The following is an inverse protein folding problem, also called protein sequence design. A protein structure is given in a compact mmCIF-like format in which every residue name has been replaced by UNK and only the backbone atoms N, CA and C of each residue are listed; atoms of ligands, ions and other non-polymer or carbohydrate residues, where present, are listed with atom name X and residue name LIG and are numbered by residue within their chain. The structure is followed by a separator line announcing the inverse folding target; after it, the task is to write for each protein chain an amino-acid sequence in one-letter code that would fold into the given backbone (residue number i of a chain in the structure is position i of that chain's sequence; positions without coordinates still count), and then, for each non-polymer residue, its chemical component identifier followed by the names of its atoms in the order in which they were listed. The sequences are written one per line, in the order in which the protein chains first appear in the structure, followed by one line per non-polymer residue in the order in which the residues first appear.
data_IF_269409639646
#
_entry.id   IF_269409639646
#
_cell.length_a   1.000
_cell.length_b   1.000
_cell.length_c   1.000
_cell.angle_alpha   90.00
_cell.angle_beta   90.00
_cell.angle_gamma   90.00
#
_symmetry.space_group_name_H-M   'P 1'
#
loop_
_entity.id
_entity.type
_entity.pdbx_description
1 polymer ?
#
# COMPACT_ATOMS: atom_id res chain seq x y z
N UNK A 1 -24.76 -5.29 -65.13
CA UNK A 1 -23.73 -6.43 -64.97
C UNK A 1 -24.38 -7.28 -64.23
N UNK A 2 -24.15 -8.42 -64.49
CA UNK A 2 -25.12 -9.71 -63.63
C UNK A 2 -24.03 -10.46 -63.32
N UNK A 3 -23.19 -11.22 -62.47
CA UNK A 3 -22.96 -12.36 -61.98
C UNK A 3 -22.92 -12.79 -60.45
N UNK A 4 -24.40 -13.38 -60.43
CA UNK A 4 -24.16 -14.55 -59.43
C UNK A 4 -23.06 -14.75 -58.58
N UNK A 5 -23.37 -15.10 -57.22
CA UNK A 5 -23.51 -16.44 -56.68
C UNK A 5 -23.39 -17.53 -57.18
N UNK A 6 -22.35 -17.84 -55.67
CA UNK A 6 -22.52 -19.33 -55.54
C UNK A 6 -22.78 -19.76 -54.04
N UNK A 7 -23.35 -20.76 -53.12
CA UNK A 7 -23.23 -20.99 -52.21
C UNK A 7 -24.05 -22.41 -52.40
N UNK A 8 -23.63 -23.27 -51.86
CA UNK A 8 -24.52 -24.30 -51.07
C UNK A 8 -23.60 -24.86 -49.73
N UNK A 9 -24.64 -24.28 -48.42
CA UNK A 9 -25.67 -25.50 -47.54
C UNK A 9 -24.70 -26.57 -47.95
N UNK A 10 -25.05 -27.81 -46.54
CA UNK A 10 -25.72 -27.54 -45.73
C UNK A 10 -25.08 -28.93 -44.29
N UNK A 11 -24.85 -28.64 -43.63
CA UNK A 11 -26.00 -29.17 -42.11
C UNK A 11 -25.81 -29.34 -40.91
N UNK A 12 -26.61 -29.15 -40.38
CA UNK A 12 -26.44 -28.84 -39.12
C UNK A 12 -26.67 -30.56 -38.24
N UNK A 13 -26.05 -30.79 -37.16
CA UNK A 13 -26.80 -30.40 -35.76
C UNK A 13 -26.22 -29.90 -34.54
N UNK A 14 -26.91 -29.14 -33.30
CA UNK A 14 -26.94 -29.65 -32.28
C UNK A 14 -25.79 -29.90 -31.44
N UNK A 15 -24.60 -29.84 -30.73
CA UNK A 15 -24.38 -30.05 -29.70
C UNK A 15 -24.56 -29.06 -28.81
N UNK A 16 -25.72 -28.57 -28.07
CA UNK A 16 -25.51 -27.97 -26.84
C UNK A 16 -24.93 -28.64 -25.32
N UNK A 17 -23.87 -28.18 -24.95
CA UNK A 17 -23.33 -28.87 -23.82
C UNK A 17 -23.41 -28.43 -22.96
N UNK A 18 -24.83 -28.06 -22.28
CA UNK A 18 -25.12 -28.03 -21.13
C UNK A 18 -24.79 -27.20 -20.15
N UNK A 19 -24.85 -26.23 -19.75
CA UNK A 19 -24.09 -25.54 -18.60
C UNK A 19 -24.64 -26.37 -17.24
N UNK A 20 -23.23 -26.94 -17.12
CA UNK A 20 -23.50 -27.91 -15.65
C UNK A 20 -22.69 -27.16 -14.43
N UNK A 21 -23.91 -26.28 -14.12
CA UNK A 21 -24.16 -26.05 -12.83
C UNK A 21 -23.47 -26.93 -11.72
N UNK A 22 -22.20 -26.17 -11.21
CA UNK A 22 -21.60 -26.77 -9.85
C UNK A 22 -19.95 -27.08 -10.50
N UNK A 23 -19.16 -26.67 -10.27
CA UNK A 23 -18.20 -26.70 -9.18
C UNK A 23 -17.71 -25.05 -9.22
N UNK A 24 -17.96 -24.15 -8.06
CA UNK A 24 -16.80 -22.97 -7.45
C UNK A 24 -16.27 -23.39 -6.73
N UNK A 25 -15.13 -23.93 -6.65
CA UNK A 25 -14.26 -24.07 -5.42
C UNK A 25 -13.71 -22.54 -5.46
N UNK A 26 -13.95 -21.59 -4.52
CA UNK A 26 -13.50 -20.49 -4.67
C UNK A 26 -12.15 -21.07 -3.18
N UNK A 27 -10.70 -21.18 -3.42
CA UNK A 27 -10.37 -20.96 -2.69
C UNK A 27 -9.78 -19.58 -2.28
N UNK A 28 -10.59 -18.69 -1.40
CA UNK A 28 -10.01 -17.70 -0.23
C UNK A 28 -8.65 -17.94 0.66
N UNK A 29 -7.77 -17.68 -0.33
CA UNK A 29 -6.58 -17.47 0.10
C UNK A 29 -6.73 -16.33 1.66
N UNK A 30 -7.17 -16.43 2.82
CA UNK A 30 -7.62 -15.58 3.98
C UNK A 30 -5.47 -15.21 4.26
N UNK A 31 -5.11 -14.45 3.51
CA UNK A 31 -3.79 -13.43 4.19
C UNK A 31 -4.15 -13.15 5.13
N UNK A 32 -4.04 -13.56 6.41
CA UNK A 32 -4.20 -12.96 7.94
C UNK A 32 -3.17 -12.24 8.09
N UNK A 33 -3.01 -10.88 8.19
CA UNK A 33 -1.62 -10.24 8.48
C UNK A 33 -1.20 -10.66 9.93
N UNK A 34 0.15 -11.38 10.58
CA UNK A 34 0.18 -11.44 11.59
C UNK A 34 0.53 -10.36 11.99
N UNK A 35 -0.17 -9.70 12.65
CA UNK A 35 0.47 -8.10 14.15
C UNK A 35 -0.27 -7.56 14.79
N UNK A 36 -1.02 -8.92 15.80
CA UNK A 36 -1.70 -8.92 16.60
C UNK A 36 -0.54 -9.14 18.16
N UNK A 37 0.63 -8.49 18.38
CA UNK A 37 0.85 -8.73 19.93
C UNK A 37 0.85 -7.36 20.62
N UNK A 38 -0.21 -7.23 21.44
CA UNK A 38 -0.25 -6.84 22.81
C UNK A 38 -1.94 -7.04 23.52
N UNK A 39 -1.68 -7.42 24.32
CA UNK A 39 -2.87 -7.87 25.31
C UNK A 39 -4.11 -8.32 24.65
N UNK A 40 -4.40 -9.89 24.26
CA UNK A 40 -5.60 -10.58 24.62
C UNK A 40 -5.65 -11.81 25.36
N UNK A 41 -6.66 -12.02 26.20
CA UNK A 41 -6.71 -13.38 26.86
C UNK A 41 -7.12 -14.52 25.80
N UNK A 42 -6.14 -15.43 26.61
CA UNK A 42 -6.13 -16.71 25.95
C UNK A 42 -7.66 -17.15 25.69
N UNK A 43 -8.30 -17.34 24.35
CA UNK A 43 -9.74 -18.02 24.39
C UNK A 43 -9.81 -17.56 23.22
N UNK A 44 -10.24 -18.34 21.98
CA UNK A 44 -10.69 -18.48 20.65
C UNK A 44 -10.13 -18.00 19.25
N UNK A 45 -9.26 -18.87 18.91
CA UNK A 45 -9.05 -19.40 17.27
C UNK A 45 -9.00 -20.89 16.85
N UNK A 46 -9.50 -21.57 17.34
CA UNK A 46 -9.65 -22.93 17.09
C UNK A 46 -11.03 -23.37 15.66
N UNK A 47 -10.06 -23.10 14.79
CA UNK A 47 -10.80 -23.69 13.45
C UNK A 47 -9.76 -24.31 12.59
N UNK A 48 -9.00 -24.70 12.51
CA UNK A 48 -8.17 -25.23 11.47
C UNK A 48 -8.31 -26.18 10.41
N UNK A 49 -8.48 -26.49 9.31
CA UNK A 49 -8.37 -27.53 8.48
C UNK A 49 -7.60 -28.66 8.56
N UNK A 50 -8.65 -29.90 9.18
CA UNK A 50 -7.76 -31.38 9.58
C UNK A 50 -7.30 -31.68 7.83
N UNK A 51 -6.00 -31.73 8.17
CA UNK A 51 -4.93 -32.48 7.41
C UNK A 51 -4.75 -33.66 8.07
N UNK A 52 -5.11 -34.87 6.97
CA UNK A 52 -5.07 -36.16 7.34
C UNK A 52 -3.29 -36.84 7.67
N UNK A 53 -2.80 -36.54 8.00
CA UNK A 53 -1.46 -37.87 8.30
C UNK A 53 -1.55 -38.94 8.15
N UNK A 54 -0.96 -39.40 6.85
CA UNK A 54 -0.69 -40.92 6.80
C UNK A 54 0.35 -41.34 7.75
N UNK A 55 0.07 -42.33 8.27
CA UNK A 55 1.25 -42.64 9.30
C UNK A 55 2.38 -43.19 8.78
N UNK A 56 3.10 -42.53 8.63
CA UNK A 56 4.48 -43.80 8.39
C UNK A 56 5.04 -43.77 9.97
N UNK A 57 6.01 -45.00 10.07
CA UNK A 57 6.19 -45.30 11.48
C UNK A 57 7.68 -45.11 11.55
N UNK A 58 7.84 -43.96 12.19
CA UNK A 58 8.98 -43.30 12.81
C UNK A 58 8.69 -43.43 14.09
N UNK A 59 10.00 -43.18 14.82
CA UNK A 59 10.21 -43.18 16.48
C UNK A 59 9.02 -42.58 17.29
N UNK A 60 8.19 -43.22 17.77
CA UNK A 60 7.33 -43.23 18.78
C UNK A 60 7.35 -41.37 19.56
N UNK A 61 6.18 -40.17 19.45
CA UNK A 61 6.53 -39.26 20.15
C UNK A 61 7.19 -39.38 21.40
N UNK A 62 8.52 -38.64 21.65
CA UNK A 62 8.99 -38.32 22.59
C UNK A 62 7.67 -37.70 23.73
N UNK A 63 7.61 -38.36 25.10
CA UNK A 63 7.17 -37.67 25.68
C UNK A 63 7.08 -36.33 26.06
N UNK A 64 6.27 -35.20 26.14
CA UNK A 64 6.32 -33.86 26.66
C UNK A 64 6.81 -32.79 25.59
N UNK A 65 7.02 -33.34 24.12
CA UNK A 65 7.31 -32.68 22.85
C UNK A 65 6.09 -32.54 21.75
N UNK A 66 5.35 -31.74 21.87
CA UNK A 66 4.74 -31.26 20.77
C UNK A 66 5.12 -30.82 19.35
N UNK A 67 5.50 -31.83 18.45
CA UNK A 67 6.01 -31.06 17.55
C UNK A 67 5.77 -29.90 16.39
N UNK A 68 4.12 -29.41 16.43
CA UNK A 68 3.38 -28.24 16.36
C UNK A 68 4.29 -27.20 17.28
N UNK A 69 4.51 -27.51 18.62
CA UNK A 69 5.18 -26.11 19.28
C UNK A 69 6.70 -25.89 18.99
N UNK A 70 7.84 -27.40 18.68
CA UNK A 70 8.77 -26.79 17.75
C UNK A 70 8.60 -26.14 17.30
N UNK A 71 7.80 -26.41 15.42
CA UNK A 71 7.49 -25.74 14.60
C UNK A 71 7.17 -23.99 14.29
N UNK A 72 6.58 -23.85 15.59
CA UNK A 72 6.02 -22.20 15.31
C UNK A 72 7.62 -21.71 16.67
N UNK A 73 7.78 -22.64 17.62
CA UNK A 73 8.97 -21.52 18.32
C UNK A 73 9.91 -21.63 17.03
N UNK A 74 10.28 -22.18 16.57
CA UNK A 74 11.23 -22.52 15.03
C UNK A 74 10.76 -20.96 14.10
N UNK A 75 9.54 -20.82 13.86
CA UNK A 75 8.79 -20.09 12.59
C UNK A 75 8.95 -18.42 14.04
N UNK A 76 8.83 -18.53 15.18
CA UNK A 76 8.79 -17.21 16.15
C UNK A 76 10.42 -16.94 16.12
N UNK A 77 11.18 -17.66 16.43
CA UNK A 77 13.07 -17.34 16.21
C UNK A 77 13.02 -16.26 14.63
N UNK A 78 12.70 -17.53 13.84
CA UNK A 78 13.08 -17.19 12.02
C UNK A 78 12.75 -15.64 12.07
N UNK A 79 11.47 -15.32 12.48
CA UNK A 79 10.26 -13.78 12.42
C UNK A 79 10.81 -12.66 12.98
N UNK A 80 11.48 -13.02 14.25
CA UNK A 80 12.31 -12.13 15.16
C UNK A 80 13.84 -12.25 14.80
N UNK A 81 14.43 -13.21 13.94
CA UNK A 81 15.58 -12.36 13.42
C UNK A 81 15.60 -11.91 12.42
N UNK A 82 14.58 -12.05 11.45
CA UNK A 82 14.25 -10.96 10.14
C UNK A 82 13.88 -9.48 10.46
N UNK A 83 12.35 -9.81 11.68
CA UNK A 83 12.59 -8.41 12.42
C UNK A 83 13.64 -8.08 12.62
N UNK A 84 14.73 -8.19 13.23
CA UNK A 84 15.84 -7.29 14.04
C UNK A 84 16.57 -6.71 13.01
N UNK A 85 17.16 -7.88 11.69
CA UNK A 85 17.48 -7.58 10.66
C UNK A 85 16.89 -6.15 9.78
N UNK A 86 15.31 -5.99 9.88
CA UNK A 86 14.62 -4.94 9.16
C UNK A 86 14.77 -3.78 10.02
N UNK A 87 14.05 -3.93 11.49
CA UNK A 87 13.67 -2.94 12.25
C UNK A 87 14.59 -2.55 12.83
N UNK A 88 14.46 -0.74 13.03
CA UNK A 88 15.41 -0.17 14.10
C UNK A 88 15.65 0.03 15.19
N UNK A 89 13.82 -0.21 15.61
CA UNK A 89 13.62 -0.22 17.28
C UNK A 89 12.75 0.91 17.68
N UNK A 90 12.78 1.68 16.32
CA UNK A 90 12.62 3.41 16.96
C UNK A 90 11.56 4.08 15.95
N UNK A 91 10.90 4.95 16.52
CA UNK A 91 10.02 5.52 15.23
C UNK A 91 10.02 6.48 15.05
N UNK A 92 9.36 6.98 13.70
CA UNK A 92 9.87 8.27 12.97
C UNK A 92 8.84 9.38 13.65
N UNK A 93 9.51 10.66 12.77
CA UNK A 93 8.50 11.62 14.11
C UNK A 93 7.10 11.25 13.97
N UNK A 94 6.08 11.06 12.74
CA UNK A 94 4.95 10.56 13.19
C UNK A 94 4.63 9.42 13.89
N UNK A 95 5.49 8.48 14.84
CA UNK A 95 4.95 7.31 14.95
C UNK A 95 5.24 6.08 14.97
N UNK A 96 6.05 5.63 13.39
CA UNK A 96 6.31 4.87 13.14
C UNK A 96 7.28 3.90 13.20
N UNK A 97 7.14 2.76 13.09
CA UNK A 97 8.73 1.87 13.04
C UNK A 97 9.27 2.44 11.88
N UNK A 98 9.99 2.75 11.81
CA UNK A 98 11.70 2.95 10.80
C UNK A 98 12.22 1.80 10.65
N UNK A 99 12.46 1.01 9.71
CA UNK A 99 12.74 -0.07 8.43
C UNK A 99 14.36 0.66 8.23
N UNK A 100 14.96 -0.50 8.33
CA UNK A 100 16.55 -0.58 8.17
C UNK A 100 16.92 -0.92 6.09
N UNK A 101 16.02 -1.82 5.68
CA UNK A 101 16.05 -2.18 4.06
C UNK A 101 14.34 -1.86 3.64
N UNK A 102 14.29 -1.54 2.33
CA UNK A 102 12.83 -1.87 1.48
C UNK A 102 13.16 -2.72 0.70
N UNK A 103 11.90 -3.57 0.04
CA UNK A 103 12.05 -4.63 -1.11
C UNK A 103 12.92 -5.70 -0.50
N UNK A 104 13.59 -5.71 0.67
CA UNK A 104 13.66 -7.22 1.97
C UNK A 104 13.50 -6.95 2.77
N UNK A 105 12.46 -7.92 2.99
CA UNK A 105 11.88 -9.01 3.96
C UNK A 105 10.90 -7.23 5.20
N UNK A 106 10.62 -6.52 5.02
CA UNK A 106 10.14 -5.44 5.60
C UNK A 106 8.29 -5.40 5.05
N UNK A 107 8.00 -4.13 5.32
CA UNK A 107 6.44 -3.72 5.06
C UNK A 107 6.92 -2.40 3.76
N UNK A 108 8.18 -1.99 3.63
CA UNK A 108 8.44 -0.54 2.80
C UNK A 108 9.09 -1.88 1.14
N UNK A 109 8.15 -1.40 0.26
CA UNK A 109 8.21 -1.53 -0.80
C UNK A 109 8.03 -0.78 -2.09
N UNK A 110 8.36 -1.01 -3.64
CA UNK A 110 8.68 -0.18 -4.36
C UNK A 110 7.44 -0.45 -5.02
N UNK A 111 6.49 0.30 -5.05
CA UNK A 111 5.14 0.61 -5.96
C UNK A 111 4.85 1.38 -6.84
N UNK A 112 4.50 0.66 -8.07
CA UNK A 112 4.04 1.72 -9.18
C UNK A 112 2.92 2.70 -8.77
N UNK A 113 3.45 4.10 -9.50
CA UNK A 113 1.94 5.40 -9.53
C UNK A 113 0.95 5.19 -10.62
N UNK A 114 0.00 4.29 -11.08
CA UNK A 114 -0.44 4.04 -12.29
C UNK A 114 -0.76 5.82 -12.28
N UNK A 115 -1.04 5.54 -13.69
CA UNK A 115 -1.20 6.58 -14.61
C UNK A 115 -0.02 7.85 -14.82
N UNK A 116 1.06 7.39 -14.29
CA UNK A 116 2.30 8.59 -14.45
C UNK A 116 3.80 7.22 -14.68
N UNK A 117 5.13 8.06 -14.91
CA UNK A 117 5.85 7.14 -15.28
C UNK A 117 6.68 6.82 -14.25
N UNK A 118 5.97 6.79 -13.39
CA UNK A 118 6.72 6.09 -11.42
C UNK A 118 6.37 4.18 -11.50
N UNK A 119 6.88 3.89 -12.51
CA UNK A 119 6.37 2.22 -12.54
C UNK A 119 7.70 1.40 -12.68
N UNK A 120 7.95 0.38 -12.22
CA UNK A 120 8.98 -0.37 -11.86
C UNK A 120 9.99 -0.28 -11.16
N UNK A 121 11.16 0.15 -11.81
CA UNK A 121 12.47 0.17 -10.88
C UNK A 121 12.54 1.76 -10.69
N UNK A 122 11.39 2.43 -11.28
CA UNK A 122 11.10 3.93 -11.27
C UNK A 122 9.77 4.01 -10.36
N UNK A 123 9.27 2.89 -9.58
CA UNK A 123 8.22 3.34 -8.93
C UNK A 123 9.05 4.04 -7.33
N UNK A 124 7.81 4.14 -6.17
CA UNK A 124 7.60 4.56 -5.18
C UNK A 124 8.03 3.53 -3.71
N UNK A 125 9.52 3.70 -3.22
CA UNK A 125 9.20 2.48 -1.87
C UNK A 125 8.59 3.50 -1.12
N UNK A 126 7.00 2.52 -0.77
CA UNK A 126 6.46 3.43 0.96
C UNK A 126 6.17 2.18 1.54
N UNK A 127 5.71 2.40 2.84
CA UNK A 127 4.87 1.49 3.30
C UNK A 127 3.68 0.93 3.14
N UNK A 128 3.43 -0.09 2.88
CA UNK A 128 2.25 -1.21 2.08
C UNK A 128 1.01 -0.92 2.86
N UNK A 129 -0.34 -0.94 2.22
CA UNK A 129 -1.08 -1.19 3.02
C UNK A 129 -2.12 0.68 2.41
N UNK A 130 -2.49 1.20 3.54
CA UNK A 130 -3.09 2.53 3.52
C UNK A 130 -2.27 3.37 3.40
N UNK A 131 -1.09 3.65 3.83
CA UNK A 131 -0.03 4.36 3.59
C UNK A 131 0.34 4.83 2.14
N UNK A 132 0.51 3.07 1.65
CA UNK A 132 0.57 3.16 0.25
C UNK A 132 -0.54 3.95 -0.52
N UNK A 133 -2.00 3.20 -0.55
CA UNK A 133 -3.06 3.56 -1.20
C UNK A 133 -2.92 5.67 -0.76
N UNK A 134 -2.72 6.34 0.14
CA UNK A 134 -2.95 7.21 0.48
C UNK A 134 -1.71 8.13 -0.41
N UNK A 135 -0.59 7.56 -0.19
CA UNK A 135 0.74 8.30 -0.53
C UNK A 135 0.89 8.04 -2.19
N UNK A 136 0.18 7.22 -3.12
CA UNK A 136 0.24 6.98 -4.03
C UNK A 136 -0.51 8.05 -4.42
N UNK A 137 -1.98 8.16 -3.92
CA UNK A 137 -3.50 9.84 -4.45
C UNK A 137 -2.39 10.70 -4.49
N UNK A 138 -1.98 10.93 -3.71
CA UNK A 138 -0.94 12.04 -3.43
C UNK A 138 -0.46 12.69 -4.56
N UNK A 139 0.79 11.76 -5.21
CA UNK A 139 1.50 11.85 -6.12
C UNK A 139 0.81 11.83 -7.13
N UNK A 140 -0.34 10.96 -7.79
CA UNK A 140 -1.06 10.81 -8.73
C UNK A 140 -1.90 12.00 -9.13
N UNK A 141 -2.69 13.00 -7.99
CA UNK A 141 -2.88 13.64 -8.20
C UNK A 141 -1.92 15.32 -8.34
N UNK A 142 -1.03 15.09 -7.47
CA UNK A 142 0.65 15.90 -7.79
C UNK A 142 0.28 15.87 -9.46
N UNK A 143 1.09 14.96 -10.23
CA UNK A 143 1.02 14.62 -11.37
C UNK A 143 0.14 15.41 -12.30
N UNK A 144 -1.27 15.14 -12.36
CA UNK A 144 -2.25 16.01 -12.91
C UNK A 144 -2.87 17.49 -12.82
N UNK A 145 -2.42 17.59 -11.29
CA UNK A 145 -2.92 19.38 -11.24
C UNK A 145 -2.16 20.23 -11.23
N UNK A 146 -0.92 19.57 -10.35
CA UNK A 146 0.15 20.62 -10.01
C UNK A 146 1.31 20.82 -11.34
N UNK A 147 1.87 19.23 -11.40
CA UNK A 147 3.07 19.64 -12.99
C UNK A 147 3.17 17.98 -12.93
N UNK A 148 3.89 17.96 -13.87
CA UNK A 148 4.31 16.47 -14.80
C UNK A 148 5.19 16.24 -14.36
N UNK A 149 5.28 14.82 -13.62
CA UNK A 149 6.44 14.08 -13.20
C UNK A 149 6.95 13.20 -13.56
N UNK A 150 8.46 13.35 -13.62
CA UNK A 150 9.13 12.25 -14.88
C UNK A 150 9.96 11.25 -13.79
N UNK A 151 10.22 10.29 -14.28
CA UNK A 151 11.26 8.96 -13.76
C UNK A 151 12.36 9.71 -12.51
N UNK A 152 12.35 9.70 -11.48
CA UNK A 152 13.43 10.10 -10.15
C UNK A 152 12.91 11.45 -9.61
N UNK A 153 11.72 11.46 -10.40
CA UNK A 153 11.08 13.61 -9.44
C UNK A 153 10.14 12.81 -8.31
N UNK A 154 10.84 11.72 -7.93
CA UNK A 154 9.75 11.21 -6.81
C UNK A 154 10.51 10.08 -5.81
N UNK A 155 10.61 11.26 -4.27
CA UNK A 155 11.95 9.95 -3.60
C UNK A 155 10.91 9.61 -2.42
N UNK A 156 10.75 8.23 -2.41
CA UNK A 156 9.98 7.64 -1.29
C UNK A 156 10.74 7.45 0.42
N UNK A 157 11.43 6.16 0.56
CA UNK A 157 12.01 5.59 1.61
C UNK A 157 13.55 5.85 1.32
N UNK A 158 14.39 6.46 2.32
CA UNK A 158 15.37 6.58 2.64
C UNK A 158 15.88 5.82 3.46
N UNK A 159 17.05 5.55 3.87
CA UNK A 159 18.02 4.76 4.78
C UNK A 159 17.61 5.74 6.18
N UNK A 160 17.28 5.31 7.25
CA UNK A 160 17.78 6.17 8.56
C UNK A 160 18.57 6.30 8.86
N UNK A 161 19.76 6.08 8.66
CA UNK A 161 21.24 6.62 8.52
C UNK A 161 21.38 7.85 7.68
N UNK A 162 20.70 8.26 6.86
CA UNK A 162 20.65 9.45 6.17
C UNK A 162 20.04 10.65 6.39
N UNK A 163 19.56 10.02 7.40
CA UNK A 163 17.80 11.32 7.86
C UNK A 163 18.11 11.85 9.66
N UNK A 164 18.34 13.06 9.09
CA UNK A 164 18.05 13.96 10.68
C UNK A 164 17.35 13.35 11.37
N UNK A 165 17.07 12.83 12.48
CA UNK A 165 16.30 12.04 13.55
C UNK A 165 15.16 13.80 14.15
N UNK A 166 14.20 12.88 14.13
CA UNK A 166 13.16 14.12 15.54
C UNK A 166 12.28 15.25 14.10
N UNK A 167 12.91 15.27 12.67
CA UNK A 167 12.42 16.42 12.03
C UNK A 167 11.49 15.36 10.91
N UNK A 168 10.66 16.05 10.42
CA UNK A 168 9.44 15.74 9.50
C UNK A 168 10.30 14.38 8.46
N UNK A 169 11.15 14.70 7.73
CA UNK A 169 12.13 14.09 6.96
C UNK A 169 11.97 12.70 7.66
N UNK A 170 12.57 12.24 8.31
CA UNK A 170 12.61 11.34 9.04
C UNK A 170 11.62 9.95 8.82
N UNK A 171 10.23 10.67 8.71
CA UNK A 171 8.79 9.68 8.33
C UNK A 171 9.55 8.81 6.67
N UNK A 172 10.40 9.50 6.21
CA UNK A 172 11.11 8.38 5.04
C UNK A 172 11.36 7.47 5.84
N UNK A 173 11.95 7.23 6.33
CA UNK A 173 12.71 6.15 7.02
C UNK A 173 11.99 4.79 7.29
N UNK A 174 10.48 5.28 7.62
CA UNK A 174 9.33 4.49 8.18
C UNK A 174 8.23 4.28 6.95
N UNK A 175 8.83 4.68 5.58
CA UNK A 175 8.05 4.66 4.61
C UNK A 175 6.53 5.01 4.46
N UNK A 176 6.65 6.16 5.12
CA UNK A 176 5.65 7.51 5.35
C UNK A 176 5.11 8.58 4.84
N UNK A 177 6.34 8.82 4.08
CA UNK A 177 6.53 10.28 3.72
C UNK A 177 6.98 10.03 2.36
N UNK A 178 6.67 11.18 1.33
CA UNK A 178 7.87 11.31 -0.01
C UNK A 178 8.03 12.75 -0.14
N UNK A 179 8.85 12.64 -1.27
CA UNK A 179 9.66 13.87 -1.43
C UNK A 179 9.44 13.89 -2.67
N UNK A 180 8.32 14.91 -3.22
CA UNK A 180 7.96 15.25 -4.87
C UNK A 180 9.06 16.74 -5.34
N UNK A 181 9.44 16.11 -5.98
CA UNK A 181 10.63 17.24 -6.82
C UNK A 181 11.44 18.01 -5.83
N UNK A 182 12.27 17.01 -4.84
CA UNK A 182 13.05 17.46 -3.85
C UNK A 182 14.48 18.83 -4.28
N UNK A 183 14.58 18.60 -6.01
CA UNK A 183 15.33 19.68 -6.07
C UNK A 183 15.47 20.62 -6.46
N UNK A 184 14.26 20.83 -6.74
CA UNK A 184 12.82 22.11 -7.06
C UNK A 184 12.82 23.02 -6.28
N UNK A 185 12.69 22.37 -4.70
CA UNK A 185 12.07 22.90 -3.70
C UNK A 185 12.74 22.55 -2.78
N UNK A 186 14.12 23.83 -2.17
CA UNK A 186 15.15 23.79 -1.51
C UNK A 186 14.65 23.93 -0.05
N UNK A 187 14.91 23.01 1.07
CA UNK A 187 14.51 23.03 2.77
C UNK A 187 14.71 23.99 3.21
N UNK A 188 14.09 24.51 3.96
CA UNK A 188 13.76 26.05 5.03
C UNK A 188 13.32 27.33 3.76
N UNK A 189 12.51 27.25 2.71
CA UNK A 189 12.25 27.92 1.64
C UNK A 189 10.66 27.96 1.31
N UNK A 190 10.01 28.81 1.52
CA UNK A 190 8.71 28.94 0.87
C UNK A 190 8.91 29.72 -0.90
N UNK A 191 7.76 29.40 -1.19
CA UNK A 191 7.50 30.24 -3.00
C UNK A 191 7.87 29.46 -3.99
N UNK A 192 7.95 27.73 -3.62
CA UNK A 192 8.55 27.07 -4.99
C UNK A 192 6.83 26.58 -6.14
N UNK A 193 5.78 26.92 -5.27
CA UNK A 193 4.28 26.70 -6.23
C UNK A 193 4.18 28.10 -6.09
N UNK A 194 3.32 28.20 -7.50
CA UNK A 194 2.40 29.46 -7.45
C UNK A 194 1.21 28.86 -7.03
N UNK A 195 0.63 30.62 -6.33
CA UNK A 195 -0.45 30.41 -5.84
C UNK A 195 -1.46 29.88 -5.96
N UNK A 196 -1.45 29.47 -7.75
CA UNK A 196 -2.91 28.56 -7.74
C UNK A 196 -2.51 27.43 -7.70
N UNK A 197 -1.11 26.96 -7.27
CA UNK A 197 -0.90 25.40 -7.27
C UNK A 197 -1.07 25.13 -5.84
N UNK A 198 -0.76 26.36 -5.13
CA UNK A 198 -0.97 26.08 -3.46
C UNK A 198 -2.48 26.11 -3.08
N UNK A 199 -3.48 26.37 -4.03
CA UNK A 199 -4.59 26.36 -3.48
C UNK A 199 -5.04 24.50 -4.02
N UNK A 200 -4.31 23.97 -5.22
CA UNK A 200 -4.55 22.70 -5.35
C UNK A 200 -3.87 22.29 -4.57
N UNK A 201 -3.22 22.14 -3.83
CA UNK A 201 -1.94 20.96 -2.45
C UNK A 201 -3.38 21.13 -1.41
N UNK A 202 -3.53 22.50 -1.29
CA UNK A 202 -4.90 22.55 -0.63
C UNK A 202 -5.92 21.85 -0.52
N UNK A 203 -6.57 21.86 -1.74
CA UNK A 203 -7.84 20.59 -2.40
C UNK A 203 -7.43 19.50 -1.97
N UNK A 204 -5.80 18.84 -2.42
CA UNK A 204 -6.03 17.71 -2.26
C UNK A 204 -6.10 17.22 -0.48
N UNK A 205 -5.10 18.28 0.34
CA UNK A 205 -4.86 17.91 2.18
C UNK A 205 -6.21 17.99 2.18
N UNK A 206 -7.35 18.93 1.70
CA UNK A 206 -8.20 18.73 2.40
C UNK A 206 -9.46 17.49 2.20
N UNK A 207 -9.05 17.01 1.21
CA UNK A 207 -9.87 15.66 0.61
C UNK A 207 -9.31 14.86 1.42
N UNK A 208 -7.80 14.52 1.91
CA UNK A 208 -7.24 13.52 2.75
C UNK A 208 -8.16 13.46 4.56
N UNK A 209 -8.86 14.95 5.12
CA UNK A 209 -9.71 14.77 5.93
C UNK A 209 -8.23 14.97 6.99
N UNK A 210 -7.19 15.40 6.55
CA UNK A 210 -6.10 15.80 7.55
C UNK A 210 -4.74 13.98 8.29
N UNK A 211 -4.87 13.26 6.90
CA UNK A 211 -4.28 11.97 7.33
C UNK A 211 -3.00 12.21 6.54
N UNK A 212 -3.19 13.63 5.55
CA UNK A 212 -1.42 13.92 5.49
C UNK A 212 -1.22 15.41 5.82
N UNK A 213 -0.18 15.26 6.07
CA UNK A 213 -0.02 16.87 6.09
C UNK A 213 1.69 16.95 5.02
N UNK A 214 1.55 18.99 4.25
CA UNK A 214 2.31 19.41 3.27
C UNK A 214 3.75 19.95 4.02
N UNK A 215 5.08 19.64 3.86
CA UNK A 215 5.92 20.28 4.83
C UNK A 215 6.04 21.74 4.46
N UNK A 216 5.30 22.08 3.42
CA UNK A 216 5.54 23.71 2.98
C UNK A 216 4.94 23.86 4.25
N UNK A 217 3.91 23.75 5.23
CA UNK A 217 3.12 24.10 6.32
C UNK A 217 3.84 23.57 7.94
N UNK A 218 5.01 23.39 7.34
CA UNK A 218 6.26 23.52 8.82
C UNK A 218 6.70 24.40 9.19
N UNK A 219 7.21 24.89 10.66
CA UNK A 219 7.75 26.05 11.03
C UNK A 219 9.01 26.45 10.32
N UNK A 220 9.57 24.81 10.21
CA UNK A 220 10.97 24.89 8.76
C UNK A 220 10.28 24.23 7.33
N UNK A 221 9.96 25.12 6.63
CA UNK A 221 9.23 24.91 5.89
C UNK A 221 9.78 23.37 4.64
N UNK A 222 9.51 22.86 4.06
CA UNK A 222 10.06 21.54 3.35
C UNK A 222 8.56 21.56 1.99
N UNK A 223 8.68 22.36 1.20
CA UNK A 223 7.53 22.40 0.18
C UNK A 223 7.88 21.01 -0.85
N UNK A 224 8.82 20.79 -0.73
CA UNK A 224 9.02 18.67 -1.12
C UNK A 224 8.13 17.68 -0.47
N UNK A 225 7.51 17.83 0.53
CA UNK A 225 7.78 17.11 1.33
C UNK A 225 6.37 16.83 1.47
N UNK A 226 5.38 15.58 1.57
CA UNK A 226 4.35 15.46 1.82
C UNK A 226 4.38 13.96 3.07
N UNK A 227 3.69 13.78 4.04
CA UNK A 227 3.41 12.90 5.26
C UNK A 227 2.43 12.36 6.01
N UNK A 228 2.37 11.30 6.03
CA UNK A 228 1.16 10.93 6.65
C UNK A 228 1.61 11.36 8.80
N UNK A 229 0.04 11.98 9.28
CA UNK A 229 -0.02 13.08 9.84
C UNK A 229 -0.47 11.93 11.06
N UNK A 230 -1.15 11.40 10.96
CA UNK A 230 -1.56 10.10 12.06
C UNK A 230 -0.37 9.26 12.54
N UNK A 231 -1.07 9.02 13.66
CA UNK A 231 -0.17 7.89 14.58
C UNK A 231 -0.61 6.10 13.54
N UNK A 232 0.16 5.14 13.66
CA UNK A 232 -0.22 4.06 12.99
C UNK A 232 -1.69 3.38 14.19
N UNK A 233 -2.00 2.60 13.24
CA UNK A 233 -3.83 2.20 13.63
C UNK A 233 -4.76 3.22 14.17
N UNK A 234 -4.53 5.00 13.20
CA UNK A 234 -5.81 5.42 13.52
C UNK A 234 -6.59 4.91 12.34
N UNK A 235 -7.62 5.34 12.88
CA UNK A 235 -9.31 4.57 11.87
C UNK A 235 -9.24 5.78 10.97
N UNK A 236 -8.84 6.76 11.12
CA UNK A 236 -8.75 8.18 9.64
C UNK A 236 -8.07 7.45 8.81
N UNK A 237 -7.04 7.21 9.15
CA UNK A 237 -5.94 6.49 7.22
C UNK A 237 -6.40 5.79 6.84
N UNK A 238 -7.35 4.28 7.77
CA UNK A 238 -8.56 3.47 6.91
C UNK A 238 -9.73 3.67 6.07
N UNK A 239 -10.36 4.65 6.65
CA UNK A 239 -11.46 5.58 5.96
C UNK A 239 -11.45 6.51 4.88
N UNK A 240 -9.86 6.90 4.84
CA UNK A 240 -9.23 7.42 4.00
C UNK A 240 -8.82 6.53 2.51
N UNK A 241 -8.46 5.43 2.74
CA UNK A 241 -7.35 4.90 2.02
C UNK A 241 -8.65 3.62 1.49
N UNK A 242 -9.76 3.64 2.54
CA UNK A 242 -11.26 2.74 1.33
C UNK A 242 -12.16 3.68 0.86
N UNK A 243 -12.19 5.12 1.04
CA UNK A 243 -12.82 6.14 0.10
C UNK A 243 -12.26 6.14 -0.73
N UNK A 244 -10.42 6.40 -0.90
CA UNK A 244 -9.63 6.29 -2.38
C UNK A 244 -9.90 5.06 -3.60
N UNK A 245 -9.90 3.48 -2.76
CA UNK A 245 -10.15 2.43 -3.11
C UNK A 245 -11.69 2.74 -3.80
N UNK A 246 -12.66 2.85 -3.06
CA UNK A 246 -13.62 2.88 -4.14
C UNK A 246 -14.01 4.35 -5.06
N UNK A 247 -13.70 4.78 -4.83
CA UNK A 247 -13.33 5.95 -6.27
C UNK A 247 -12.48 5.38 -7.37
N UNK A 248 -11.62 4.95 -7.17
CA UNK A 248 -11.20 3.45 -8.04
C UNK A 248 -11.42 2.57 -8.78
N UNK A 249 -12.71 1.93 -7.99
CA UNK A 249 -13.33 1.11 -8.52
C UNK A 249 -14.74 1.25 -9.44
N UNK A 250 -15.05 2.94 -8.72
CA UNK A 250 -16.15 3.66 -9.19
C UNK A 250 -15.81 4.61 -10.64
N UNK A 251 -16.24 4.01 -11.39
CA UNK A 251 -15.79 5.37 -12.32
C UNK A 251 -17.14 6.31 -12.21
N UNK A 252 -16.59 7.87 -12.25
CA UNK A 252 -17.45 8.89 -12.59
C UNK A 252 -17.97 9.40 -10.64
N UNK A 253 -17.35 8.67 -10.00
CA UNK A 253 -17.27 9.31 -8.37
C UNK A 253 -15.56 9.20 -7.68
N UNK A 254 -15.20 10.62 -7.54
CA UNK A 254 -13.88 10.61 -6.57
C UNK A 254 -13.67 12.24 -7.59
N UNK A 255 -12.45 12.42 -6.95
CA UNK A 255 -11.47 14.13 -7.11
C UNK A 255 -11.47 14.07 -8.82
N UNK A 256 -12.16 15.41 -8.67
CA UNK A 256 -12.58 16.27 -10.34
C UNK A 256 -14.26 15.66 -10.82
N UNK A 257 -14.81 14.79 -9.76
CA UNK A 257 -16.04 15.56 -10.36
C UNK A 257 -16.66 16.45 -10.15
N UNK A 258 -17.16 16.96 -10.92
CA UNK A 258 -18.32 18.51 -10.39
C UNK A 258 -18.82 18.16 -9.44
N UNK A 259 -19.24 18.78 -8.17
CA UNK A 259 -20.74 18.64 -7.38
C UNK A 259 -21.95 18.92 -8.25
N UNK A 260 -22.57 18.69 -8.53
CA UNK A 260 -24.26 19.12 -8.67
C UNK A 260 -24.75 20.00 -7.88
N UNK A 261 -24.55 21.37 -8.50
CA UNK A 261 -25.42 22.48 -7.56
C UNK A 261 -26.59 22.55 -8.08
N UNK A 262 -27.53 21.89 -8.16
CA UNK A 262 -28.53 21.97 -7.86
C UNK A 262 -29.91 21.53 -7.30
N UNK A 263 -29.87 22.47 -5.84
CA UNK A 263 -30.27 21.69 -4.87
C UNK A 263 -30.84 23.62 -4.08
#
# INVERSE_FOLDING_TARGET
MNTSQNTPQNSTPAEATDVSRRTVLTRTAVITGAAIAASLPASQFLASPAYAAGRTPGPGPVPGTNPLSAKVREAVRKAEARARRVMTGKPSRNGWEMERVADDGGNIFTRPVPGTPLTGSAGIAVRMGDVETVLVHVIRRFHYEIDELRKGDVTGWRTPATLRKGLPESNQASGTAVQIRPGSYPAGTRGGFFPQQQLLIKDILAELNGTVRWGGNDPKPDESLFYIAVRPNDSRLARTAARIRRWDETPGRGAGVLADVTG
#
